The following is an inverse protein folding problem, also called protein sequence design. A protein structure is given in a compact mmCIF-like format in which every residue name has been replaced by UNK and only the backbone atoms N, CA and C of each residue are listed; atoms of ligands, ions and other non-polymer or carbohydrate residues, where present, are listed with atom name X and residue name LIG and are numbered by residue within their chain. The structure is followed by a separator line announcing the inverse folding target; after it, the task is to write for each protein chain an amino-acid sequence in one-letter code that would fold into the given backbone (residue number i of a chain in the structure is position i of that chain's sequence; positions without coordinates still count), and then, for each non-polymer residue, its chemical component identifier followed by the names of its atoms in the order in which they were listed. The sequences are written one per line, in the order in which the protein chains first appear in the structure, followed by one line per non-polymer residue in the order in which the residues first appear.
data_IF_675547135893
#
_entry.id   IF_675547135893
#
_cell.length_a   1.000
_cell.length_b   1.000
_cell.length_c   1.000
_cell.angle_alpha   90.00
_cell.angle_beta   90.00
_cell.angle_gamma   90.00
#
_symmetry.space_group_name_H-M   'P 1'
#
loop_
_entity.id
_entity.type
_entity.pdbx_description
1 polymer ?
#
# COMPACT_ATOMS: atom_id res chain seq x y z
N UNK A 1 -7.38 -11.96 2.40
CA UNK A 1 -7.07 -10.80 2.06
C UNK A 1 -8.08 -9.36 2.20
N UNK A 2 -7.99 -8.15 2.19
CA UNK A 2 -8.59 -7.34 2.61
C UNK A 2 -9.91 -6.97 1.58
N UNK A 3 -11.26 -7.20 1.33
CA UNK A 3 -12.03 -7.27 0.25
C UNK A 3 -11.85 -5.09 0.42
N UNK A 4 -11.61 -4.64 -0.95
CA UNK A 4 -11.72 -3.61 -1.53
C UNK A 4 -10.52 -2.36 -1.41
N UNK A 5 -9.27 -3.44 -1.19
CA UNK A 5 -8.23 -3.04 -1.19
C UNK A 5 -7.46 -2.87 -2.76
N UNK A 6 -6.71 -1.81 -2.95
CA UNK A 6 -6.11 -1.75 -4.20
C UNK A 6 -5.23 -2.66 -4.48
N UNK A 7 -4.73 -3.17 -3.26
CA UNK A 7 -2.98 -4.50 -3.32
C UNK A 7 -3.66 -5.09 -2.35
N UNK A 8 -3.55 -6.33 -2.60
CA UNK A 8 -2.71 -7.46 -1.55
C UNK A 8 -1.70 -8.09 -2.12
N UNK A 9 -0.67 -8.16 -1.30
CA UNK A 9 0.89 -8.42 -1.39
C UNK A 9 1.12 -9.45 0.06
N UNK A 10 1.35 -10.63 -0.65
CA UNK A 10 1.71 -12.41 0.21
C UNK A 10 2.87 -12.27 -0.06
N UNK A 11 3.88 -12.76 1.32
CA UNK A 11 5.04 -12.76 0.54
C UNK A 11 5.90 -13.52 2.52
N UNK A 12 6.93 -13.72 2.62
CA UNK A 12 7.93 -13.97 3.04
C UNK A 12 8.60 -13.38 4.17
N UNK A 13 8.82 -13.34 5.74
CA UNK A 13 9.80 -12.32 6.04
C UNK A 13 11.40 -12.85 5.61
N UNK A 14 11.82 -11.81 5.42
CA UNK A 14 13.51 -12.59 5.06
C UNK A 14 14.64 -11.68 6.13
N UNK A 15 14.01 -10.47 6.90
CA UNK A 15 14.67 -9.99 7.68
C UNK A 15 14.71 -8.91 8.81
N UNK A 16 14.46 -8.47 9.85
CA UNK A 16 14.01 -7.85 10.68
C UNK A 16 15.26 -7.35 11.52
N UNK A 17 14.96 -6.33 12.19
CA UNK A 17 15.82 -5.03 12.12
C UNK A 17 15.28 -4.38 13.41
N UNK A 18 15.53 -3.92 13.90
CA UNK A 18 15.68 -2.91 15.12
C UNK A 18 15.86 -0.81 14.91
N UNK A 19 15.10 -0.28 14.74
CA UNK A 19 15.17 1.20 14.32
C UNK A 19 14.70 1.83 15.12
N UNK A 20 15.44 2.80 16.64
CA UNK A 20 14.61 3.24 17.59
C UNK A 20 13.71 2.37 18.56
N UNK A 21 12.80 3.16 18.63
CA UNK A 21 11.73 2.02 19.01
C UNK A 21 10.70 1.33 18.13
N UNK A 22 11.41 0.88 16.95
CA UNK A 22 10.26 0.36 15.98
C UNK A 22 11.36 -0.96 15.39
N UNK A 23 10.24 -2.10 14.88
CA UNK A 23 11.20 -3.38 14.07
C UNK A 23 10.86 -2.85 12.29
N UNK A 24 11.80 -2.85 12.04
CA UNK A 24 11.49 -2.84 10.48
C UNK A 24 11.65 -4.27 10.02
N UNK A 25 10.69 -4.82 9.38
CA UNK A 25 10.47 -6.25 8.39
C UNK A 25 10.72 -6.09 7.19
N UNK A 26 11.54 -6.43 6.83
CA UNK A 26 11.88 -6.94 5.39
C UNK A 26 11.29 -7.96 4.25
N UNK A 27 10.47 -8.16 3.68
CA UNK A 27 9.56 -8.85 3.22
C UNK A 27 9.61 -9.15 1.88
N UNK A 28 10.05 -10.40 1.43
CA UNK A 28 10.33 -11.03 -0.30
C UNK A 28 8.73 -11.24 -0.69
N UNK A 29 8.38 -10.98 -1.48
CA UNK A 29 6.83 -10.67 -2.31
C UNK A 29 7.06 -12.49 -2.87
N UNK A 30 5.86 -13.23 -2.40
CA UNK A 30 5.75 -14.66 -3.32
C UNK A 30 4.81 -14.06 -4.63
N UNK A 31 3.65 -13.78 -3.72
CA UNK A 31 2.15 -13.45 -4.53
C UNK A 31 1.70 -12.17 -4.46
N UNK A 32 1.22 -11.40 -5.56
CA UNK A 32 0.27 -10.46 -5.30
C UNK A 32 -0.88 -10.43 -5.64
N UNK A 33 -1.90 -9.86 -5.70
CA UNK A 33 -3.55 -9.59 -6.01
C UNK A 33 -3.45 -7.72 -6.38
N UNK A 34 -4.00 -7.45 -7.64
CA UNK A 34 -3.97 -6.04 -7.83
C UNK A 34 -5.95 -6.04 -7.69
N UNK A 35 -6.57 -4.85 -7.34
CA UNK A 35 -7.94 -4.67 -7.94
C UNK A 35 -8.11 -3.87 -8.91
N UNK A 36 -8.82 -4.07 -9.72
CA UNK A 36 -9.08 -3.70 -10.76
C UNK A 36 -9.69 -2.16 -11.18
N UNK A 37 -10.17 -1.62 -10.03
CA UNK A 37 -10.87 -0.59 -9.80
C UNK A 37 -10.52 -0.37 -8.00
N UNK A 38 -10.92 1.12 -7.94
CA UNK A 38 -10.60 1.83 -6.63
C UNK A 38 -9.46 2.85 -7.10
N UNK A 39 -9.39 3.63 -5.72
CA UNK A 39 -8.18 4.48 -5.56
C UNK A 39 -7.62 4.00 -4.51
N UNK A 40 -6.28 4.61 -4.18
CA UNK A 40 -5.76 4.38 -2.88
C UNK A 40 -6.44 5.49 -2.02
N UNK A 41 -6.09 5.37 -0.59
CA UNK A 41 -6.11 6.38 0.88
C UNK A 41 -5.27 7.11 1.32
N UNK A 42 -4.63 8.16 0.94
CA UNK A 42 -3.76 9.19 1.30
C UNK A 42 -3.60 9.51 2.95
N UNK A 43 -2.95 9.36 3.82
CA UNK A 43 -2.94 9.47 5.13
C UNK A 43 -1.82 10.63 5.33
N UNK A 44 -2.22 12.10 5.45
CA UNK A 44 -1.34 13.28 5.38
C UNK A 44 -1.89 13.82 6.72
N UNK A 45 -0.70 14.66 7.25
CA UNK A 45 -1.34 15.76 8.25
C UNK A 45 -2.15 15.04 9.17
N UNK A 46 -2.34 13.44 9.80
CA UNK A 46 -2.99 13.38 10.41
C UNK A 46 -4.38 13.25 9.94
N UNK A 47 -4.84 13.29 8.38
CA UNK A 47 -6.29 13.22 8.19
C UNK A 47 -6.08 12.13 7.08
N UNK A 48 -7.15 11.54 6.43
CA UNK A 48 -7.62 10.81 5.22
C UNK A 48 -8.02 12.01 4.08
N UNK A 49 -7.18 11.47 2.92
CA UNK A 49 -7.36 12.18 1.46
C UNK A 49 -7.93 11.18 0.64
N UNK A 50 -8.55 11.28 -0.08
CA UNK A 50 -9.41 10.60 -0.96
C UNK A 50 -8.07 11.12 -2.04
N UNK A 51 -7.77 9.87 -2.93
CA UNK A 51 -6.64 10.55 -4.53
C UNK A 51 -7.83 10.60 -5.41
N UNK A 52 -7.92 12.10 -5.61
CA UNK A 52 -8.67 12.72 -6.72
C UNK A 52 -7.44 12.01 -8.25
N UNK A 53 -8.51 11.29 -9.05
CA UNK A 53 -8.19 10.97 -10.31
C UNK A 53 -8.23 12.58 -10.79
N UNK A 54 -6.68 12.81 -11.52
CA UNK A 54 -6.76 13.80 -12.22
C UNK A 54 -7.97 13.29 -13.62
N UNK A 55 -8.67 13.73 -13.72
CA UNK A 55 -9.23 13.18 -15.66
C UNK A 55 -7.86 13.73 -16.21
N UNK A 56 -8.23 12.64 -17.47
CA UNK A 56 -7.02 13.00 -18.28
C UNK A 56 -6.88 14.54 -18.62
N UNK A 57 -5.46 14.53 -18.46
CA UNK A 57 -5.33 15.98 -19.02
C UNK A 57 -5.59 15.78 -20.72
N UNK A 58 -7.04 16.44 -20.93
CA UNK A 58 -6.83 16.57 -23.02
C UNK A 58 -5.77 17.22 -23.22
N UNK A 59 -4.78 16.70 -23.86
CA UNK A 59 -3.65 17.21 -24.74
C UNK A 59 -4.60 17.21 -26.29
#
# INVERSE_FOLDING_TARGET
MLKGSLASLEGEISQVQTIGTHLVYLVEIRKYTLSPQGHGLIYFKRRFHPVMMEMEVAV
#
